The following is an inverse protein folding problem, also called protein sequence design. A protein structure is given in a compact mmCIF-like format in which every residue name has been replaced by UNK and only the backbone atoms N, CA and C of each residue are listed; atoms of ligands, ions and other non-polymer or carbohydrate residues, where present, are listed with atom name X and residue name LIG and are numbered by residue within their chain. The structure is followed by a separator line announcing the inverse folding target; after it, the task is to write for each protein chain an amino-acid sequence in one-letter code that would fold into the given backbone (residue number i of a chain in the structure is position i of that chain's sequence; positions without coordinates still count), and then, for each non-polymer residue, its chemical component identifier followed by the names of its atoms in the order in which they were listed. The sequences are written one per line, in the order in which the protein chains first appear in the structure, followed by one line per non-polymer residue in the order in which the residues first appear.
data_IF_301453558450
#
_entry.id   IF_301453558450
#
_cell.length_a   1.000
_cell.length_b   1.000
_cell.length_c   1.000
_cell.angle_alpha   90.00
_cell.angle_beta   90.00
_cell.angle_gamma   90.00
#
_symmetry.space_group_name_H-M   'P 1'
#
loop_
_entity.id
_entity.type
_entity.pdbx_description
1 polymer ?
#
# COMPACT_ATOMS: atom_id res chain seq x y z
N UNK A 1 -4.19 0.02 10.94
CA UNK A 1 -5.17 0.75 11.55
C UNK A 1 -5.46 0.57 13.17
N UNK A 2 -5.56 -0.50 13.67
CA UNK A 2 -5.82 -0.48 15.18
C UNK A 2 -4.59 0.11 16.29
N UNK A 3 -3.40 -0.47 16.04
CA UNK A 3 -2.10 0.59 16.25
C UNK A 3 -2.41 1.35 16.27
N UNK A 4 -2.50 2.36 15.32
CA UNK A 4 -2.44 3.79 15.18
C UNK A 4 -3.69 4.12 15.82
N UNK A 5 -4.84 3.93 15.87
CA UNK A 5 -6.18 4.15 16.96
C UNK A 5 -5.55 4.16 17.83
N UNK A 6 -4.89 2.79 18.62
CA UNK A 6 -4.63 2.76 20.27
C UNK A 6 -3.65 3.94 20.52
N UNK A 7 -2.77 4.48 19.58
CA UNK A 7 -2.02 5.54 19.86
C UNK A 7 -2.41 6.94 20.21
N UNK A 8 -3.57 7.17 19.85
CA UNK A 8 -4.31 8.21 20.08
C UNK A 8 -4.22 8.45 21.43
N UNK A 9 -4.48 7.60 22.44
CA UNK A 9 -4.52 7.79 23.82
C UNK A 9 -3.06 7.44 24.49
N UNK A 10 -2.32 7.09 23.78
CA UNK A 10 -1.32 6.57 24.82
C UNK A 10 -0.09 8.01 23.99
N UNK A 11 -0.18 8.03 23.30
CA UNK A 11 0.88 9.82 22.63
C UNK A 11 1.62 9.64 22.93
N UNK A 12 2.49 8.52 22.62
CA UNK A 12 3.79 7.56 22.45
C UNK A 12 4.73 8.24 21.31
N UNK A 13 5.31 9.18 21.20
CA UNK A 13 6.58 9.30 19.95
C UNK A 13 7.15 8.19 19.75
N UNK A 14 7.78 7.05 20.66
CA UNK A 14 8.45 6.36 20.49
C UNK A 14 7.47 4.73 19.69
N UNK A 15 6.26 4.93 20.12
CA UNK A 15 5.36 4.07 19.82
C UNK A 15 4.85 4.47 18.37
N UNK A 16 4.59 5.66 18.14
CA UNK A 16 4.43 6.63 16.62
C UNK A 16 5.32 6.28 15.40
N UNK A 17 6.58 5.77 16.18
CA UNK A 17 7.77 5.78 15.06
C UNK A 17 8.03 4.19 14.75
N UNK A 18 8.22 3.43 15.58
CA UNK A 18 7.33 2.15 15.35
C UNK A 18 6.45 1.69 14.45
N UNK A 19 4.96 2.36 15.11
CA UNK A 19 3.65 2.12 14.25
C UNK A 19 3.85 2.16 12.50
N UNK A 20 4.86 3.35 12.77
CA UNK A 20 4.85 3.96 11.04
C UNK A 20 6.21 2.96 10.34
N UNK A 21 7.08 2.46 10.82
CA UNK A 21 7.90 1.95 10.52
C UNK A 21 7.15 0.68 9.85
N UNK A 22 6.77 -0.10 10.58
CA UNK A 22 5.53 -1.11 10.73
C UNK A 22 4.50 -1.29 9.38
N UNK A 23 4.04 -0.03 9.18
CA UNK A 23 2.82 0.11 8.70
C UNK A 23 3.80 0.37 7.40
N UNK A 24 4.68 1.00 6.88
CA UNK A 24 5.28 0.79 5.83
C UNK A 24 5.99 -0.43 4.82
N UNK A 25 6.24 -1.52 5.92
CA UNK A 25 6.62 -2.78 6.05
C UNK A 25 5.79 -3.56 5.20
N UNK A 26 4.22 -3.43 6.23
CA UNK A 26 3.21 -3.95 5.70
C UNK A 26 2.38 -3.75 4.23
N UNK A 27 2.44 -2.51 4.28
CA UNK A 27 2.30 -1.77 2.89
C UNK A 27 3.05 -2.47 1.73
N UNK A 28 4.18 -2.40 1.78
CA UNK A 28 5.11 -2.41 0.98
C UNK A 28 4.87 -4.27 0.87
N UNK A 29 5.15 -5.38 1.73
CA UNK A 29 4.25 -6.20 1.67
C UNK A 29 2.98 -6.61 0.57
N UNK A 30 1.85 -6.14 1.07
CA UNK A 30 0.98 -5.86 0.08
C UNK A 30 0.63 -5.44 -1.26
N UNK A 31 1.25 -3.99 -1.77
CA UNK A 31 1.79 -3.47 -2.86
C UNK A 31 2.68 -4.48 -3.72
N UNK A 32 3.60 -5.15 -3.05
CA UNK A 32 4.34 -6.47 -4.14
C UNK A 32 3.51 -8.02 -4.07
N UNK A 33 2.55 -8.56 -3.26
CA UNK A 33 1.76 -9.03 -3.32
C UNK A 33 0.46 -8.49 -5.12
N UNK A 34 0.50 -7.64 -4.95
CA UNK A 34 -0.87 -6.61 -5.66
C UNK A 34 -0.29 -6.94 -6.81
N UNK A 35 0.82 -6.49 -6.97
CA UNK A 35 1.60 -6.53 -7.90
C UNK A 35 1.90 -8.05 -9.13
N UNK A 36 1.96 -9.10 -8.09
CA UNK A 36 2.05 -9.89 -8.42
C UNK A 36 0.88 -10.58 -9.03
N UNK A 37 -0.09 -10.25 -7.95
CA UNK A 37 -1.36 -10.97 -8.71
C UNK A 37 -1.78 -10.20 -9.86
N UNK A 38 -1.61 -9.02 -9.98
CA UNK A 38 -1.78 -8.20 -11.33
C UNK A 38 -1.16 -8.85 -12.62
N UNK A 39 0.53 -9.40 -12.04
CA UNK A 39 0.93 -10.10 -13.26
C UNK A 39 0.19 -11.49 -13.62
N UNK A 40 -0.53 -12.26 -12.94
CA UNK A 40 -0.40 -13.31 -12.95
C UNK A 40 -1.88 -13.49 -13.85
N UNK A 41 -2.99 -12.11 -13.34
CA UNK A 41 -3.66 -11.96 -14.49
C UNK A 41 -4.13 -11.46 -15.89
N UNK A 42 -2.93 -11.38 -16.09
CA UNK A 42 -2.44 -10.62 -17.49
C UNK A 42 -1.86 -11.83 -18.58
N UNK A 43 -1.59 -12.90 -17.77
CA UNK A 43 -0.84 -14.40 -18.13
C UNK A 43 -2.34 -15.75 -18.83
N UNK A 44 -3.58 -14.78 -18.67
CA UNK A 44 -4.74 -15.98 -18.41
C UNK A 44 -5.03 -15.45 -20.55
N UNK A 45 -5.32 -16.69 -20.85
CA UNK A 45 -5.32 -16.62 -22.39
C UNK A 45 -7.04 -15.91 -22.06
N UNK A 46 -7.20 -14.72 -22.11
CA UNK A 46 -8.01 -13.99 -22.22
C UNK A 46 -9.11 -13.67 -23.94
N UNK A 47 -9.97 -13.01 -23.99
CA UNK A 47 -10.59 -12.04 -25.21
C UNK A 47 -10.07 -10.68 -24.93
N UNK A 48 -9.72 -10.15 -25.57
CA UNK A 48 -9.03 -8.76 -25.96
C UNK A 48 -10.13 -7.42 -25.28
N UNK A 49 -11.49 -7.68 -25.11
CA UNK A 49 -12.11 -6.91 -24.40
C UNK A 49 -11.53 -7.44 -22.68
N UNK A 50 -11.91 -8.66 -22.71
CA UNK A 50 -11.01 -8.92 -21.09
C UNK A 50 -10.16 -8.45 -20.62
N UNK A 51 -9.01 -9.10 -21.50
CA UNK A 51 -7.74 -8.23 -21.24
C UNK A 51 -7.22 -6.34 -20.99
N UNK A 52 -8.10 -5.77 -21.60
CA UNK A 52 -8.32 -4.75 -21.83
C UNK A 52 -8.98 -4.05 -20.39
N UNK A 53 -9.93 -4.72 -20.22
CA UNK A 53 -10.87 -4.29 -19.01
C UNK A 53 -9.94 -4.33 -16.90
N UNK A 54 -9.10 -6.04 -17.40
CA UNK A 54 -8.18 -6.15 -16.57
C UNK A 54 -6.65 -5.05 -16.63
N UNK A 55 -6.36 -5.07 -17.85
CA UNK A 55 -5.20 -4.02 -17.56
C UNK A 55 -5.48 -2.49 -16.73
N UNK A 56 -6.80 -2.12 -17.38
CA UNK A 56 -7.27 -0.70 -16.98
C UNK A 56 -7.31 -0.85 -14.88
N UNK A 57 -7.94 -1.61 -14.95
CA UNK A 57 -8.10 -2.27 -13.38
C UNK A 57 -6.56 -2.50 -12.55
N UNK A 58 -6.20 -3.44 -13.08
CA UNK A 58 -4.45 -3.62 -12.77
C UNK A 58 -4.08 -2.41 -12.37
N UNK A 59 -3.91 -1.37 -13.20
CA UNK A 59 -3.22 -0.10 -13.14
C UNK A 59 -3.79 1.09 -11.95
N UNK A 60 -5.11 0.91 -12.00
CA UNK A 60 -5.66 1.99 -11.04
C UNK A 60 -5.29 1.42 -9.83
N UNK A 61 -5.18 -0.14 -9.27
CA UNK A 61 -5.32 -0.70 -8.79
C UNK A 61 -3.65 -0.62 -7.61
N UNK A 62 -2.84 -0.26 -8.71
CA UNK A 62 -1.42 0.01 -8.45
C UNK A 62 -1.09 1.40 -7.98
N UNK A 63 -2.27 2.02 -8.85
CA UNK A 63 -1.94 3.99 -8.78
C UNK A 63 -2.39 4.19 -7.36
N UNK A 64 -3.49 3.41 -6.80
CA UNK A 64 -3.76 3.47 -5.42
C UNK A 64 -2.99 3.56 -4.13
N UNK A 65 -2.32 2.03 -4.59
CA UNK A 65 -1.25 1.42 -3.78
C UNK A 65 0.05 2.67 -3.59
N UNK A 66 0.66 2.57 -4.84
CA UNK A 66 1.51 4.07 -4.80
C UNK A 66 1.27 5.06 -4.19
N UNK A 67 0.08 5.66 -4.20
CA UNK A 67 -0.39 7.00 -3.50
C UNK A 67 -0.34 6.31 -1.71
N UNK A 68 -0.69 5.42 -1.34
CA UNK A 68 -1.07 5.11 -0.09
C UNK A 68 0.74 4.75 0.34
N UNK A 69 1.62 4.16 -0.43
CA UNK A 69 3.10 4.28 -0.20
C UNK A 69 3.56 5.27 0.21
N UNK A 70 3.81 6.40 -0.76
CA UNK A 70 4.06 7.49 -1.11
C UNK A 70 3.85 8.48 0.50
N UNK A 71 2.15 9.03 0.93
CA UNK A 71 1.84 9.29 2.03
C UNK A 71 2.27 8.80 3.36
N UNK A 72 2.64 7.51 3.11
CA UNK A 72 3.52 6.86 4.39
C UNK A 72 4.86 7.02 4.74
N UNK A 73 5.67 6.90 3.39
CA UNK A 73 6.49 7.54 3.45
C UNK A 73 6.87 8.62 3.89
N UNK A 74 5.73 10.16 3.15
CA UNK A 74 6.05 11.31 3.51
C UNK A 74 5.38 11.31 5.32
N UNK A 75 4.73 10.48 5.80
CA UNK A 75 4.59 10.74 7.36
C UNK A 75 5.71 9.97 8.09
N UNK A 76 6.30 9.10 7.63
CA UNK A 76 7.76 8.59 8.22
C UNK A 76 8.82 9.43 7.98
N UNK A 77 8.98 10.46 7.48
CA UNK A 77 10.44 11.03 6.81
C UNK A 77 10.21 12.39 7.27
N UNK A 78 8.57 13.39 7.44
CA UNK A 78 7.71 14.18 7.14
C UNK A 78 7.86 14.66 8.92
N UNK A 79 7.72 13.75 9.61
CA UNK A 79 7.29 14.08 11.25
C UNK A 79 8.05 13.85 12.03
N UNK A 80 9.25 14.83 11.84
CA UNK A 80 10.66 15.38 12.37
C UNK A 80 10.73 16.60 12.55
N UNK A 81 9.71 17.21 13.71
CA UNK A 81 10.13 18.69 14.36
C UNK A 81 8.75 18.47 15.14
#
# INVERSE_FOLDING_TARGET
ILASLVNIFVQSQGAEFLISIVGVLLFAGLTAYDTQKIKSMYMASDSHEVAQRKSIHGAMALYLDFINMFLMLLRLFGNRD
#
